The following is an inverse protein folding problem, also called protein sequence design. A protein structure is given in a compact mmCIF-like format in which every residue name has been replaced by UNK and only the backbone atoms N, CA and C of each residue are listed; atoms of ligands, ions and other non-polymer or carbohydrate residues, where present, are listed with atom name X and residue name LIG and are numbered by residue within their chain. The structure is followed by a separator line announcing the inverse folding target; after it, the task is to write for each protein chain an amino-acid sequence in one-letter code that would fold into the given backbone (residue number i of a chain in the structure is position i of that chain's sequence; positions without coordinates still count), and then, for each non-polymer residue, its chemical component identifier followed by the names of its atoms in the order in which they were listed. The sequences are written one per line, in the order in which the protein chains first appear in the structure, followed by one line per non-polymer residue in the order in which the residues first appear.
data_IF_138375212153
#
_entry.id   IF_138375212153
#
_cell.length_a   1.000
_cell.length_b   1.000
_cell.length_c   1.000
_cell.angle_alpha   90.00
_cell.angle_beta   90.00
_cell.angle_gamma   90.00
#
_symmetry.space_group_name_H-M   'P 1'
#
loop_
_entity.id
_entity.type
_entity.pdbx_description
1 polymer ?
#
# COMPACT_ATOMS: atom_id res chain seq x y z
N UNK A 1 20.31 -8.52 3.66
CA UNK A 1 21.17 -7.64 2.63
C UNK A 1 21.16 -6.13 3.27
N UNK A 2 22.11 -5.50 3.14
CA UNK A 2 22.28 -3.95 3.52
C UNK A 2 21.83 -3.38 2.39
N UNK A 3 20.86 -2.30 2.91
CA UNK A 3 20.21 -1.13 1.94
C UNK A 3 21.28 -0.13 1.58
N UNK A 4 21.34 0.15 -0.23
CA UNK A 4 22.14 1.29 -0.59
C UNK A 4 22.07 2.56 0.17
N UNK A 5 22.87 3.49 -0.13
CA UNK A 5 23.05 4.73 0.61
C UNK A 5 21.89 5.53 0.17
N UNK A 6 21.30 4.94 -1.68
CA UNK A 6 19.83 5.57 -1.84
C UNK A 6 19.23 4.79 -1.64
N UNK A 7 18.78 3.52 -1.43
CA UNK A 7 17.57 3.15 -0.89
C UNK A 7 17.45 3.81 1.04
N UNK A 8 18.66 3.85 1.91
CA UNK A 8 18.51 4.28 2.70
C UNK A 8 17.90 5.81 3.06
N UNK A 9 18.22 6.89 2.36
CA UNK A 9 17.50 7.90 2.17
C UNK A 9 16.30 7.57 1.36
N UNK A 10 15.61 6.95 0.74
CA UNK A 10 14.27 6.82 0.49
C UNK A 10 13.46 5.97 1.83
N UNK A 11 13.87 5.30 2.04
CA UNK A 11 13.36 5.21 3.58
C UNK A 11 13.16 6.37 4.44
N UNK A 12 14.34 6.51 4.37
CA UNK A 12 14.58 7.91 5.74
C UNK A 12 13.25 9.15 5.35
N UNK A 13 13.46 9.00 3.63
CA UNK A 13 11.99 10.07 3.51
C UNK A 13 10.86 9.57 3.59
N UNK A 14 10.64 8.11 3.32
CA UNK A 14 9.42 8.26 3.52
C UNK A 14 8.87 7.26 5.19
N UNK A 15 10.10 7.66 5.94
CA UNK A 15 9.70 7.16 7.21
C UNK A 15 8.94 8.84 7.68
N UNK A 16 9.29 9.89 7.05
CA UNK A 16 8.59 11.33 7.29
C UNK A 16 7.26 11.52 7.01
N UNK A 17 6.20 11.12 8.05
CA UNK A 17 4.99 10.73 7.24
C UNK A 17 4.05 12.70 6.63
N UNK A 18 4.60 13.20 7.42
CA UNK A 18 4.30 14.88 6.57
C UNK A 18 4.71 14.67 4.99
N UNK A 19 6.01 14.21 4.57
CA UNK A 19 6.20 14.54 3.09
C UNK A 19 5.80 13.44 2.30
N UNK A 20 5.97 12.17 3.31
CA UNK A 20 5.40 10.92 2.38
C UNK A 20 3.36 11.52 2.30
N UNK A 21 2.85 11.64 3.19
CA UNK A 21 1.38 12.56 2.40
C UNK A 21 1.36 13.24 2.13
N UNK A 22 2.45 14.09 1.65
CA UNK A 22 2.43 14.85 0.95
C UNK A 22 2.80 15.04 -0.88
N UNK A 23 3.53 14.09 -0.78
CA UNK A 23 3.93 13.50 -1.68
C UNK A 23 3.09 12.75 -2.26
N UNK A 24 2.52 12.04 -1.54
CA UNK A 24 1.18 11.16 -2.33
C UNK A 24 0.08 11.77 -2.64
N UNK A 25 -0.49 13.36 -1.92
CA UNK A 25 -1.31 14.19 -2.21
C UNK A 25 -1.25 14.67 -3.75
N UNK A 26 0.10 15.30 -4.08
CA UNK A 26 0.41 16.12 -5.38
C UNK A 26 0.15 14.57 -6.58
N UNK A 27 0.56 13.38 -6.31
CA UNK A 27 0.60 12.43 -6.90
C UNK A 27 -0.87 11.91 -7.46
N UNK A 28 -2.10 12.06 -6.42
CA UNK A 28 -3.10 11.57 -6.69
C UNK A 28 -3.53 12.77 -7.52
N UNK A 29 -3.23 13.65 -7.09
CA UNK A 29 -4.02 14.87 -7.76
C UNK A 29 -3.22 15.69 -8.98
N UNK A 30 -2.08 14.64 -9.86
CA UNK A 30 -1.69 14.79 -10.43
C UNK A 30 -1.01 16.32 -10.98
N UNK A 31 -0.25 16.68 -9.84
CA UNK A 31 0.57 17.39 -9.70
C UNK A 31 2.22 16.65 -9.90
N UNK A 32 2.37 15.44 -9.81
CA UNK A 32 3.47 15.42 -9.78
C UNK A 32 4.31 14.83 -10.92
N UNK A 33 5.02 14.72 -11.16
CA UNK A 33 5.88 14.12 -12.45
C UNK A 33 6.44 12.91 -12.69
N UNK A 34 6.22 12.25 -11.09
CA UNK A 34 6.92 11.28 -11.37
C UNK A 34 5.89 10.16 -11.83
N UNK A 35 6.62 9.12 -12.38
CA UNK A 35 6.13 7.82 -12.80
C UNK A 35 5.71 6.70 -12.23
N UNK A 36 6.19 6.86 -10.96
CA UNK A 36 5.80 6.44 -9.16
C UNK A 36 6.41 6.83 -7.98
N UNK A 37 5.34 6.52 -6.72
CA UNK A 37 5.93 7.33 -5.51
C UNK A 37 6.01 5.78 -4.63
N UNK A 38 6.60 6.69 -3.53
CA UNK A 38 6.72 5.48 -2.51
C UNK A 38 5.60 5.93 -1.38
N UNK A 39 4.54 4.49 -1.57
CA UNK A 39 3.22 4.32 -0.62
C UNK A 39 3.16 4.19 1.04
N UNK A 40 4.35 3.55 1.02
CA UNK A 40 4.30 3.11 2.46
C UNK A 40 6.03 2.38 2.69
N UNK A 41 6.50 2.29 3.54
CA UNK A 41 7.87 1.57 4.23
C UNK A 41 7.29 0.47 4.94
N UNK A 42 7.50 -1.21 4.69
CA UNK A 42 7.69 -2.06 5.54
C UNK A 42 8.55 -1.89 6.42
N UNK A 43 8.14 -2.63 7.88
CA UNK A 43 9.21 -3.31 9.00
C UNK A 43 10.09 -4.43 8.43
N UNK A 44 11.10 -4.66 8.57
CA UNK A 44 12.10 -5.72 8.81
C UNK A 44 10.65 -7.48 8.70
N UNK A 45 9.72 -7.43 9.63
CA UNK A 45 9.26 -8.23 9.45
C UNK A 45 8.13 -9.15 8.61
N UNK A 46 7.56 -7.45 8.54
CA UNK A 46 6.78 -7.56 7.41
C UNK A 46 7.27 -7.91 5.89
N UNK A 47 8.94 -6.79 5.59
CA UNK A 47 9.63 -7.36 4.14
C UNK A 47 9.80 -8.85 4.21
N UNK A 48 9.79 -9.36 5.13
CA UNK A 48 10.67 -11.34 5.34
C UNK A 48 9.26 -11.64 4.43
N UNK A 49 8.12 -11.66 5.44
CA UNK A 49 7.00 -12.11 5.04
C UNK A 49 6.46 -11.89 3.63
N UNK A 50 6.41 -10.98 3.17
CA UNK A 50 6.11 -10.38 1.84
C UNK A 50 7.31 -10.88 0.64
N UNK A 51 8.40 -11.41 0.94
CA UNK A 51 9.58 -11.34 0.40
C UNK A 51 9.76 -10.46 -1.02
N UNK A 52 9.73 -9.33 0.24
CA UNK A 52 9.91 -8.18 -0.51
C UNK A 52 11.80 -8.17 -0.74
N UNK A 53 12.35 -7.41 -1.88
CA UNK A 53 13.64 -7.34 -1.59
C UNK A 53 13.90 -6.17 -1.68
N UNK A 54 13.05 -4.59 -1.25
CA UNK A 54 13.22 -3.60 -0.56
C UNK A 54 12.38 -3.50 0.51
N UNK A 55 11.98 -2.87 1.60
CA UNK A 55 11.26 -2.09 2.69
C UNK A 55 10.44 -0.80 1.81
N UNK A 56 10.63 -0.76 0.44
CA UNK A 56 9.95 0.47 -0.21
C UNK A 56 8.29 -0.20 -0.28
N UNK A 57 7.41 0.43 -0.76
CA UNK A 57 5.93 0.15 -1.34
C UNK A 57 6.12 1.14 -2.14
N UNK A 58 5.57 0.64 -3.64
CA UNK A 58 5.46 1.80 -4.46
C UNK A 58 3.80 1.80 -5.27
N UNK A 59 3.93 2.88 -5.58
CA UNK A 59 2.63 3.10 -6.03
C UNK A 59 3.10 3.66 -7.51
N UNK A 60 2.60 3.28 -8.60
CA UNK A 60 2.94 3.38 -10.10
C UNK A 60 1.45 4.43 -10.60
N UNK A 61 1.37 5.39 -11.36
CA UNK A 61 0.73 6.60 -12.10
C UNK A 61 -0.07 5.06 -12.65
N UNK A 62 0.41 4.76 -13.57
CA UNK A 62 -0.35 3.01 -14.69
C UNK A 62 -1.83 2.58 -13.09
N UNK A 63 -1.09 2.17 -12.30
CA UNK A 63 -2.26 1.78 -11.09
C UNK A 63 -3.02 2.96 -10.68
N UNK A 64 -2.37 3.93 -10.63
CA UNK A 64 -3.32 5.26 -10.32
C UNK A 64 -4.55 5.54 -11.10
N UNK A 65 -4.40 5.48 -12.16
CA UNK A 65 -4.99 6.10 -13.47
C UNK A 65 -6.69 4.96 -13.93
N UNK A 66 -5.83 3.80 -12.99
CA UNK A 66 -6.48 2.41 -13.54
C UNK A 66 -7.76 2.79 -12.06
N UNK A 67 -7.16 2.68 -10.96
CA UNK A 67 -7.55 3.16 -9.92
C UNK A 67 -8.64 4.48 -9.93
N UNK A 68 -8.22 5.15 -10.56
CA UNK A 68 -9.29 6.65 -10.68
C UNK A 68 -10.42 6.36 -11.58
N UNK A 69 -10.45 5.68 -12.57
CA UNK A 69 -11.27 5.02 -12.94
C UNK A 69 -12.22 4.03 -12.70
N UNK A 70 -11.81 2.87 -11.96
CA UNK A 70 -12.78 1.71 -11.14
C UNK A 70 -13.01 2.77 -9.88
N UNK A 71 -12.80 3.13 -9.07
CA UNK A 71 -13.11 4.25 -8.00
C UNK A 71 -12.79 5.59 -7.67
N UNK A 72 -14.20 5.92 -8.51
CA UNK A 72 -14.02 7.78 -8.81
C UNK A 72 -14.72 8.31 -7.31
N UNK A 73 -14.99 7.21 -6.27
CA UNK A 73 -15.67 7.86 -5.21
C UNK A 73 -14.26 8.40 -4.06
N UNK A 74 -13.41 7.17 -4.07
CA UNK A 74 -12.24 7.73 -3.23
C UNK A 74 -11.74 8.90 -3.47
N UNK A 75 -11.21 9.32 -2.52
CA UNK A 75 -10.95 10.86 -2.37
C UNK A 75 -9.66 11.25 -1.96
N UNK A 76 -9.12 12.15 -1.99
CA UNK A 76 -7.85 12.15 -1.40
C UNK A 76 -7.29 12.00 -0.24
N UNK A 77 -8.25 12.19 0.84
CA UNK A 77 -7.89 11.67 2.31
C UNK A 77 -8.19 10.65 2.56
N UNK A 78 -8.87 9.63 1.54
CA UNK A 78 -8.70 8.60 1.52
C UNK A 78 -7.24 7.59 1.04
N UNK A 79 -6.90 8.38 -0.12
CA UNK A 79 -5.09 7.89 -0.54
C UNK A 79 -4.18 8.53 0.53
N UNK A 80 -4.50 8.93 1.35
CA UNK A 80 -3.45 9.72 2.43
C UNK A 80 -3.22 8.47 3.69
N UNK A 81 -4.48 7.86 3.82
CA UNK A 81 -4.67 5.91 4.80
C UNK A 81 -3.38 5.04 4.00
N UNK A 82 -3.24 5.24 2.98
CA UNK A 82 -2.33 4.13 2.42
C UNK A 82 -1.35 3.95 3.68
N UNK A 83 -0.48 4.35 3.35
CA UNK A 83 0.70 4.05 4.63
C UNK A 83 0.33 3.37 5.47
N UNK A 84 -0.93 3.90 6.44
CA UNK A 84 -1.55 3.18 7.91
C UNK A 84 -1.92 1.75 7.29
N UNK A 85 -2.72 1.92 6.85
CA UNK A 85 -3.39 0.52 6.02
C UNK A 85 -2.61 -0.27 5.80
N UNK A 86 -1.30 -0.11 5.21
CA UNK A 86 -0.11 -1.24 4.52
C UNK A 86 0.61 -1.36 5.94
N UNK A 87 1.08 -0.74 6.49
CA UNK A 87 1.96 -0.64 8.04
C UNK A 87 1.56 -1.41 8.96
N UNK A 88 0.05 -1.17 8.98
CA UNK A 88 -0.55 -1.31 10.94
C UNK A 88 -1.77 -2.08 10.36
N UNK A 89 -2.28 -2.67 9.05
CA UNK A 89 -3.45 -3.48 8.63
C UNK A 89 -3.35 -4.57 9.11
N UNK A 90 -4.37 -5.85 9.10
CA UNK A 90 -4.23 -7.21 9.01
C UNK A 90 -4.12 -7.70 7.97
N UNK A 91 -3.22 -8.25 7.20
CA UNK A 91 -2.21 -8.73 5.89
C UNK A 91 -3.13 -10.52 5.91
N UNK A 92 -3.20 -10.53 5.00
CA UNK A 92 -3.48 -11.64 3.97
C UNK A 92 -3.46 -12.10 2.72
N UNK A 93 -2.70 -13.43 2.89
CA UNK A 93 -2.11 -13.89 1.34
C UNK A 93 -3.03 -14.95 0.18
N UNK A 94 -2.55 -14.13 -0.99
CA UNK A 94 -3.03 -15.01 -2.10
C UNK A 94 -2.33 -14.86 -3.06
N UNK A 95 -1.24 -16.06 -3.22
CA UNK A 95 -0.22 -15.92 -3.95
C UNK A 95 0.86 -14.71 -4.33
N UNK A 96 0.90 -13.97 -5.25
CA UNK A 96 1.51 -12.82 -5.20
C UNK A 96 1.31 -11.30 -4.81
N UNK A 97 -0.80 -11.36 -4.16
CA UNK A 97 -1.24 -10.58 -3.91
C UNK A 97 -1.17 -10.47 -2.77
N UNK A 98 -1.37 -9.43 -1.86
CA UNK A 98 -1.68 -9.29 -0.16
C UNK A 98 -2.85 -8.65 -0.23
N UNK A 99 -3.93 -9.07 0.76
CA UNK A 99 -4.91 -7.64 1.13
C UNK A 99 -4.57 -7.33 2.56
N UNK A 100 -4.47 -6.11 2.38
CA UNK A 100 -4.08 -5.22 4.16
C UNK A 100 -5.27 -4.51 4.70
N UNK A 101 -6.40 -5.21 5.74
CA UNK A 101 -7.54 -4.67 6.19
C UNK A 101 -7.21 -3.77 7.36
N UNK A 102 -7.81 -2.67 7.76
CA UNK A 102 -7.71 -1.65 8.94
C UNK A 102 -9.23 -0.88 8.86
N UNK A 103 -9.36 -0.66 10.02
CA UNK A 103 -10.35 0.34 10.49
C UNK A 103 -9.86 1.58 10.51
N UNK A 104 -10.42 2.58 9.91
CA UNK A 104 -9.73 4.30 10.18
C UNK A 104 -11.37 4.49 9.56
N UNK A 105 -11.24 5.94 10.72
CA UNK A 105 -12.35 6.95 10.74
C UNK A 105 -13.65 6.26 10.64
N UNK A 106 -14.34 5.18 11.81
CA UNK A 106 -15.51 4.12 11.11
C UNK A 106 -15.80 3.90 10.13
N UNK A 107 -14.45 3.62 8.93
CA UNK A 107 -14.70 2.64 8.18
C UNK A 107 -13.98 1.37 7.99
N UNK A 108 -13.87 0.41 7.45
CA UNK A 108 -12.90 -0.65 7.03
C UNK A 108 -12.52 -0.42 5.77
N UNK A 109 -11.11 -0.19 5.56
CA UNK A 109 -10.70 0.00 4.40
C UNK A 109 -10.02 -1.17 4.21
N UNK A 110 -10.33 -1.65 2.95
CA UNK A 110 -9.41 -2.65 2.07
C UNK A 110 -8.31 -2.39 0.97
N UNK A 111 -7.05 -2.77 1.02
CA UNK A 111 -5.97 -2.23 0.31
C UNK A 111 -5.39 -3.58 -0.54
N UNK A 112 -5.49 -3.21 -1.69
CA UNK A 112 -4.29 -4.89 -2.24
C UNK A 112 -2.82 -4.48 -2.47
N UNK A 113 -2.17 -5.04 -2.58
CA UNK A 113 -0.52 -4.79 -2.82
C UNK A 113 -0.06 -6.40 -3.28
N UNK A 114 1.00 -5.85 -3.97
CA UNK A 114 1.43 -7.40 -4.94
C UNK A 114 2.89 -7.13 -5.30
N UNK A 115 3.42 -8.50 -4.79
CA UNK A 115 5.33 -8.83 -4.94
C UNK A 115 5.48 -9.37 -6.49
N UNK A 116 5.94 -8.71 -6.98
CA UNK A 116 6.70 -8.95 -8.24
C UNK A 116 7.45 -10.03 -7.73
N UNK A 117 7.99 -11.13 -9.02
CA UNK A 117 9.01 -11.87 -9.31
C UNK A 117 10.54 -11.34 -8.87
N UNK A 118 10.45 -10.63 -8.96
CA UNK A 118 12.37 -9.63 -8.95
C UNK A 118 12.00 -9.01 -7.23
N UNK A 119 10.51 -9.34 -6.44
CA UNK A 119 10.65 -8.81 -4.79
C UNK A 119 9.97 -7.42 -4.76
N UNK A 120 9.77 -6.47 -5.81
CA UNK A 120 9.21 -5.12 -5.90
C UNK A 120 7.53 -5.08 -5.36
N UNK A 121 7.40 -4.29 -4.11
CA UNK A 121 5.87 -4.74 -3.61
C UNK A 121 5.46 -2.92 -4.25
N UNK A 122 4.07 -3.58 -4.97
CA UNK A 122 3.42 -2.60 -5.56
C UNK A 122 2.08 -2.48 -4.71
N UNK A 123 1.17 -1.22 -4.22
CA UNK A 123 0.16 -0.93 -4.02
C UNK A 123 -0.80 -0.84 -5.49
N UNK A 124 -1.61 -1.60 -5.34
CA UNK A 124 -2.84 -1.95 -6.70
C UNK A 124 -4.32 -0.84 -6.26
N UNK A 125 -4.74 -1.12 -5.35
CA UNK A 125 -5.57 -0.62 -5.40
C UNK A 125 -6.67 -0.48 -3.52
N UNK A 126 -7.69 0.16 -3.17
CA UNK A 126 -7.86 1.06 -2.00
C UNK A 126 -9.36 1.07 -2.34
N UNK A 127 -10.51 1.17 -1.36
CA UNK A 127 -11.50 0.90 -1.24
C UNK A 127 -11.93 1.08 0.27
N UNK A 128 -13.50 1.13 0.64
CA UNK A 128 -13.95 0.96 1.67
C UNK A 128 -14.73 -0.35 1.79
N UNK A 129 -14.95 -1.22 2.58
CA UNK A 129 -15.73 -2.61 2.75
C UNK A 129 -16.28 -2.55 3.77
N UNK A 130 -17.59 -3.64 3.53
CA UNK A 130 -17.78 -4.00 5.20
C UNK A 130 -17.26 -5.39 5.93
N UNK A 131 -17.60 -5.47 6.80
CA UNK A 131 -16.87 -6.67 8.00
C UNK A 131 -17.21 -8.10 7.34
N UNK A 132 -18.23 -8.12 6.87
CA UNK A 132 -19.34 -9.38 6.31
C UNK A 132 -18.42 -9.60 5.20
N UNK A 133 -18.26 -8.36 3.78
CA UNK A 133 -17.49 -8.79 2.75
C UNK A 133 -16.26 -9.55 3.14
N UNK A 134 -15.06 -8.26 4.10
CA UNK A 134 -14.24 -8.83 4.44
C UNK A 134 -14.11 -10.61 4.68
N UNK A 135 -15.16 -10.88 5.94
CA UNK A 135 -14.97 -12.01 5.97
C UNK A 135 -15.30 -12.97 4.70
N UNK A 136 -16.18 -12.32 4.34
CA UNK A 136 -16.29 -13.49 2.88
C UNK A 136 -15.11 -13.30 1.53
N UNK A 137 -15.26 -12.57 1.46
CA UNK A 137 -14.03 -12.11 0.31
C UNK A 137 -12.45 -12.76 0.59
N UNK A 138 -12.06 -12.22 2.22
CA UNK A 138 -10.32 -12.59 2.12
C UNK A 138 -10.46 -13.09 3.74
N UNK A 139 -10.94 -13.16 4.73
CA UNK A 139 -10.52 -13.49 6.06
C UNK A 139 -10.87 -15.09 5.73
N UNK A 140 -12.01 -15.53 5.56
CA UNK A 140 -12.33 -17.01 5.25
C UNK A 140 -11.59 -17.59 4.07
N UNK A 141 -11.12 -16.82 3.34
CA UNK A 141 -10.56 -17.55 2.03
C UNK A 141 -9.13 -17.35 1.92
N UNK A 142 -8.10 -16.72 2.51
CA UNK A 142 -7.14 -16.40 2.54
C UNK A 142 -6.32 -16.46 3.89
N UNK A 143 -4.73 -17.10 4.44
CA UNK A 143 -4.41 -16.65 5.23
C UNK A 143 -3.87 -15.59 5.60
N UNK A 144 -3.90 -15.94 7.39
CA UNK A 144 -3.67 -14.52 7.66
C UNK A 144 -1.90 -14.19 7.98
N UNK A 145 -1.23 -13.45 7.59
CA UNK A 145 -0.07 -13.71 7.77
C UNK A 145 0.47 -12.27 8.74
N UNK A 146 -0.36 -11.58 8.93
CA UNK A 146 0.03 -10.67 10.10
C UNK A 146 -1.26 -9.97 11.05
#
# INVERSE_FOLDING_TARGET
MALSNFEKQDVQFARDKKLLLANITSFVEGKSPDHQIIAAVLDEKTQQLLRASSKLVLFSKESLDAHLLKHPEITVNDYQLIPDIIENGELYLQKEKRYALLHKNGRLYRAAIKTTASGEVYFLSLFATTEELANIQIRNKFEKIR
#
